data_IF_463018368005
#
_entry.id   IF_463018368005
#
_cell.length_a   1.000
_cell.length_b   1.000
_cell.length_c   1.000
_cell.angle_alpha   90.00
_cell.angle_beta   90.00
_cell.angle_gamma   90.00
#
_symmetry.space_group_name_H-M   'P 1'
#
loop_
_entity.id
_entity.type
_entity.pdbx_description
1 polymer ?
#
# COMPACT_ATOMS: atom_id res chain seq x y z
N UNK A 1 2.41 1.67 62.51
CA UNK A 1 2.63 2.84 61.58
C UNK A 1 2.79 2.04 60.08
N UNK A 2 1.70 1.60 59.40
CA UNK A 2 2.16 0.86 57.86
C UNK A 2 1.59 1.42 57.32
N UNK A 3 2.53 1.84 55.86
CA UNK A 3 2.77 2.60 54.82
C UNK A 3 1.85 1.82 53.67
N UNK A 4 0.94 2.37 53.32
CA UNK A 4 0.19 1.54 52.03
C UNK A 4 0.75 2.05 50.64
N UNK A 5 1.21 1.62 50.00
CA UNK A 5 1.63 1.83 48.89
C UNK A 5 0.43 1.66 48.08
N UNK A 6 0.09 2.72 47.68
CA UNK A 6 -1.33 2.97 46.48
C UNK A 6 -0.97 2.54 45.19
N UNK A 7 -0.75 1.33 44.53
CA UNK A 7 -0.79 1.52 43.19
C UNK A 7 -1.30 1.82 42.58
N UNK A 8 -1.45 3.02 42.26
CA UNK A 8 -1.87 3.84 40.88
C UNK A 8 -1.66 3.13 39.41
N UNK A 9 -2.96 2.56 39.17
CA UNK A 9 -3.44 1.60 37.95
C UNK A 9 -3.51 2.79 36.88
N UNK A 10 -1.87 3.27 36.20
CA UNK A 10 -2.63 4.33 34.74
C UNK A 10 -3.86 3.11 34.21
N UNK A 11 -5.26 4.43 33.86
CA UNK A 11 -5.75 4.36 32.83
C UNK A 11 -5.03 3.49 31.61
N UNK A 12 -5.38 2.59 31.11
CA UNK A 12 -5.20 1.74 29.51
C UNK A 12 -5.90 3.07 28.58
N UNK A 13 -5.27 3.57 27.97
CA UNK A 13 -5.34 4.13 26.82
C UNK A 13 -6.52 3.89 25.77
N UNK A 14 -7.82 4.16 26.06
CA UNK A 14 -9.10 4.06 25.06
C UNK A 14 -8.47 4.07 23.43
N UNK A 15 -8.00 3.19 23.53
CA UNK A 15 -7.64 3.01 21.45
C UNK A 15 -8.71 3.86 20.85
N UNK A 16 -8.09 4.75 20.08
CA UNK A 16 -9.15 5.18 19.49
C UNK A 16 -9.95 4.04 18.23
N UNK A 17 -11.39 3.92 18.45
CA UNK A 17 -12.13 2.90 17.69
C UNK A 17 -12.53 3.75 16.36
N UNK A 18 -11.68 4.76 15.91
CA UNK A 18 -11.47 5.57 14.40
C UNK A 18 -11.16 4.91 13.21
N UNK A 19 -11.79 4.62 12.40
CA UNK A 19 -11.40 3.93 11.37
C UNK A 19 -10.30 4.66 10.34
N UNK A 20 -9.52 3.68 10.04
CA UNK A 20 -8.32 4.26 9.25
C UNK A 20 -9.10 4.94 7.66
N UNK A 21 -8.83 5.83 7.21
CA UNK A 21 -9.49 6.54 6.10
C UNK A 21 -8.06 6.69 5.23
N UNK A 22 -7.54 6.40 4.22
CA UNK A 22 -6.64 6.88 3.10
C UNK A 22 -7.35 8.51 2.60
N UNK A 23 -5.87 9.57 2.20
CA UNK A 23 -6.62 10.33 1.56
C UNK A 23 -7.05 9.87 0.01
N UNK A 24 -7.50 10.45 -0.68
CA UNK A 24 -7.58 9.75 -2.01
C UNK A 24 -6.60 9.84 -3.26
N UNK A 25 -5.84 10.84 -2.33
CA UNK A 25 -4.23 10.93 -2.93
C UNK A 25 -3.05 10.86 -1.93
N UNK A 26 -2.02 9.83 -1.68
CA UNK A 26 -1.06 10.10 -0.98
C UNK A 26 0.24 10.51 -1.34
N UNK A 27 1.09 11.16 -1.44
CA UNK A 27 2.41 11.12 -1.69
C UNK A 27 3.45 10.45 -0.95
N UNK A 28 4.17 9.53 -1.40
CA UNK A 28 5.42 9.12 -0.80
C UNK A 28 6.67 9.65 -0.24
N UNK A 29 6.82 9.81 0.69
CA UNK A 29 7.87 10.57 0.97
C UNK A 29 9.34 9.82 1.67
N UNK A 30 10.55 9.43 1.38
CA UNK A 30 11.44 8.91 1.98
C UNK A 30 12.61 9.80 2.53
N UNK A 31 13.49 9.03 3.02
CA UNK A 31 14.71 9.62 3.59
C UNK A 31 16.19 8.72 3.42
N UNK A 32 16.85 9.07 2.12
CA UNK A 32 17.46 8.40 2.00
C UNK A 32 18.62 7.30 3.00
N UNK A 33 18.85 7.85 3.84
CA UNK A 33 19.63 7.59 4.82
C UNK A 33 19.33 6.93 6.33
N UNK A 34 17.55 6.61 5.91
CA UNK A 34 17.01 5.97 7.09
C UNK A 34 15.90 4.77 6.73
N UNK A 35 16.27 4.51 5.65
CA UNK A 35 15.35 3.20 4.77
C UNK A 35 13.55 3.26 5.07
N UNK A 36 13.39 4.86 5.60
CA UNK A 36 12.29 5.01 6.23
C UNK A 36 11.28 5.80 5.53
N UNK A 37 10.22 5.91 4.79
CA UNK A 37 9.34 6.30 3.69
C UNK A 37 8.14 6.35 4.62
N UNK A 38 7.00 7.39 4.55
CA UNK A 38 5.87 7.70 5.18
C UNK A 38 4.55 8.09 3.29
N UNK A 39 3.77 7.71 3.73
CA UNK A 39 2.75 8.30 2.91
C UNK A 39 1.71 9.74 3.52
N UNK A 40 1.60 10.36 2.82
CA UNK A 40 1.39 11.88 3.56
C UNK A 40 0.62 12.53 2.63
N UNK A 41 0.19 13.77 2.95
CA UNK A 41 -0.72 14.95 2.01
C UNK A 41 0.11 15.76 1.72
N UNK A 42 1.58 16.35 2.07
CA UNK A 42 2.56 16.87 2.03
C UNK A 42 3.93 16.61 2.94
N UNK A 43 4.96 17.08 3.05
CA UNK A 43 6.03 16.65 3.94
C UNK A 43 5.86 17.02 5.60
N UNK A 44 5.00 17.97 5.85
CA UNK A 44 4.16 18.78 6.80
C UNK A 44 3.38 17.87 7.12
N UNK A 45 2.50 17.37 6.78
CA UNK A 45 1.26 16.27 7.12
C UNK A 45 2.05 14.65 6.44
N UNK A 46 2.43 13.96 7.14
CA UNK A 46 2.55 13.10 7.11
C UNK A 46 1.98 12.14 7.87
N UNK A 47 0.79 11.19 7.30
CA UNK A 47 -0.02 10.17 7.87
C UNK A 47 0.48 8.84 8.73
N UNK A 48 1.04 8.02 7.63
CA UNK A 48 1.52 6.72 7.54
C UNK A 48 3.04 6.73 7.67
N UNK A 49 3.89 5.82 8.62
CA UNK A 49 5.06 5.44 8.24
C UNK A 49 5.02 3.97 8.06
N UNK A 50 6.21 3.71 7.02
CA UNK A 50 6.51 2.79 7.16
C UNK A 50 7.66 2.43 7.11
N UNK A 51 8.11 1.32 8.17
CA UNK A 51 9.26 1.01 9.38
C UNK A 51 9.93 -0.12 8.50
N UNK A 52 10.57 -0.03 7.96
CA UNK A 52 11.41 -1.21 7.49
C UNK A 52 12.05 -2.26 8.40
N UNK A 53 12.08 -3.11 8.41
CA UNK A 53 13.16 -4.22 9.63
C UNK A 53 14.37 -4.07 9.40
N UNK A 54 14.84 -4.37 10.49
CA UNK A 54 16.15 -4.48 10.78
C UNK A 54 16.49 -5.97 10.29
N UNK A 55 17.61 -6.27 9.45
CA UNK A 55 17.86 -7.28 9.19
C UNK A 55 16.95 -8.15 8.48
N UNK A 56 16.10 -8.86 8.17
CA UNK A 56 15.14 -10.16 7.63
C UNK A 56 13.54 -10.20 8.38
N UNK A 57 13.82 -8.73 9.34
CA UNK A 57 12.06 -8.80 10.11
C UNK A 57 11.00 -8.36 9.02
N UNK A 58 10.04 -8.30 9.30
CA UNK A 58 8.93 -7.67 8.21
C UNK A 58 9.31 -6.08 8.18
N UNK A 59 8.25 -5.38 7.39
CA UNK A 59 8.13 -3.77 7.08
C UNK A 59 7.27 -3.87 7.48
N UNK A 60 6.88 -2.58 8.31
CA UNK A 60 5.20 -2.16 9.51
C UNK A 60 5.13 -1.12 8.50
N UNK A 61 3.95 -1.03 8.10
CA UNK A 61 2.81 -0.02 8.28
C UNK A 61 2.13 0.08 9.66
N UNK A 62 2.44 2.03 10.03
CA UNK A 62 2.25 2.69 11.21
C UNK A 62 1.15 3.55 11.04
N UNK A 63 -0.17 3.82 12.04
CA UNK A 63 -1.40 4.10 11.95
C UNK A 63 -0.72 5.45 12.62
N UNK A 64 0.20 6.42 11.65
CA UNK A 64 0.61 7.48 12.37
C UNK A 64 1.88 7.68 11.60
N UNK A 65 2.86 8.71 11.95
CA UNK A 65 4.03 9.45 11.25
C UNK A 65 5.46 8.39 11.97
N UNK A 66 5.08 8.33 12.71
CA UNK A 66 6.30 8.01 14.07
C UNK A 66 6.18 6.11 14.15
N UNK A 67 7.39 6.13 14.45
CA UNK A 67 8.13 4.29 14.69
C UNK A 67 7.05 3.99 15.52
N UNK A 68 6.58 4.48 16.32
CA UNK A 68 6.03 4.19 17.79
C UNK A 68 4.50 4.36 17.56
N UNK A 69 4.19 4.55 16.42
CA UNK A 69 2.37 4.53 16.23
C UNK A 69 2.22 2.90 16.27
N UNK A 70 0.79 3.15 16.31
CA UNK A 70 0.40 1.52 16.07
C UNK A 70 0.33 0.89 14.51
N UNK A 71 0.43 -0.72 14.61
CA UNK A 71 0.71 -1.71 13.72
C UNK A 71 -0.67 -1.46 12.94
N UNK A 72 -0.42 -0.99 11.78
CA UNK A 72 -1.72 -1.59 10.81
C UNK A 72 -2.00 -2.79 9.75
N UNK A 73 -0.39 -2.97 9.50
CA UNK A 73 -0.27 -3.92 8.29
C UNK A 73 1.47 -4.65 8.49
N UNK A 74 2.00 -5.79 7.90
CA UNK A 74 3.18 -5.90 7.97
C UNK A 74 2.91 -6.71 6.87
N UNK A 75 4.68 -6.51 6.25
CA UNK A 75 4.93 -7.03 4.87
C UNK A 75 5.90 -8.09 5.07
N UNK A 76 6.05 -9.04 5.48
CA UNK A 76 7.44 -10.31 5.53
C UNK A 76 7.99 -10.95 4.02
N UNK A 77 9.12 -10.80 3.71
CA UNK A 77 9.38 -11.34 2.51
C UNK A 77 9.77 -12.69 2.90
N UNK A 78 8.99 -13.56 2.20
CA UNK A 78 9.53 -15.22 2.13
C UNK A 78 10.58 -15.74 1.70
N UNK A 79 10.10 -15.03 -0.36
CA UNK A 79 11.12 -15.24 -1.55
C UNK A 79 11.33 -14.23 -1.89
N UNK A 80 12.27 -14.53 -3.48
CA UNK A 80 12.02 -12.80 -4.27
C UNK A 80 10.50 -12.89 -4.52
N UNK A 81 9.77 -14.10 -4.82
CA UNK A 81 8.23 -14.00 -5.49
C UNK A 81 7.24 -13.70 -4.56
N UNK A 82 7.07 -13.98 -3.36
CA UNK A 82 6.54 -14.19 -2.31
C UNK A 82 6.59 -13.08 -1.18
N UNK A 83 5.58 -12.44 -0.43
CA UNK A 83 5.73 -12.09 0.31
C UNK A 83 4.07 -12.20 0.99
N UNK A 84 4.55 -12.42 2.74
CA UNK A 84 3.16 -12.63 3.63
C UNK A 84 2.52 -11.23 4.42
N UNK A 85 1.57 -10.73 3.72
CA UNK A 85 0.86 -9.18 4.29
C UNK A 85 -0.24 -9.37 5.67
N UNK A 86 0.07 -9.21 6.72
CA UNK A 86 -0.65 -9.54 7.78
C UNK A 86 -1.47 -7.86 8.09
N UNK A 87 -2.31 -7.96 8.05
CA UNK A 87 -3.59 -6.38 8.45
C UNK A 87 -3.90 -6.87 10.21
N UNK A 88 -3.22 -6.03 10.79
CA UNK A 88 -4.18 -6.13 12.39
C UNK A 88 -5.03 -5.00 12.60
N UNK A 89 -5.98 -5.81 14.17
CA UNK A 89 -7.04 -4.86 13.95
C UNK A 89 -6.71 -3.40 15.12
N UNK A 90 -7.10 -2.75 15.40
CA UNK A 90 -6.93 -1.75 16.37
C UNK A 90 -7.74 -1.43 17.86
N UNK A 91 -7.57 -1.53 19.11
CA UNK A 91 -6.02 -0.80 19.05
C UNK A 91 -5.35 -2.82 19.53
N UNK A 92 -4.81 -3.18 19.06
CA UNK A 92 -3.96 -4.44 19.75
C UNK A 92 -3.19 -5.19 19.16
N UNK A 93 -3.34 -5.50 17.86
CA UNK A 93 -2.34 -5.70 17.09
C UNK A 93 -2.45 -7.47 16.66
N UNK A 94 -4.04 -7.61 16.96
CA UNK A 94 -4.28 -9.03 16.69
C UNK A 94 -4.55 -8.77 15.20
N UNK A 95 -3.87 -10.16 14.26
CA UNK A 95 -4.09 -10.26 12.99
C UNK A 95 -5.42 -10.25 12.14
N UNK A 96 -6.07 -9.48 12.21
CA UNK A 96 -7.59 -9.53 11.41
C UNK A 96 -7.61 -9.96 10.24
N UNK A 97 -6.45 -9.95 9.21
CA UNK A 97 -6.72 -10.86 8.06
C UNK A 97 -4.97 -10.80 7.47
N UNK A 98 -4.69 -11.87 7.21
CA UNK A 98 -3.55 -12.85 6.29
C UNK A 98 -3.63 -12.66 4.98
N UNK A 99 -2.61 -12.00 3.87
CA UNK A 99 -2.84 -12.33 2.71
C UNK A 99 -1.59 -12.92 1.81
N UNK A 100 -1.28 -13.44 0.80
CA UNK A 100 -0.36 -13.96 -0.14
C UNK A 100 -0.31 -12.81 -1.17
N UNK A 101 0.89 -11.86 -1.36
CA UNK A 101 1.29 -11.36 -2.14
C UNK A 101 2.53 -11.73 -3.49
N UNK A 102 1.68 -12.06 -4.55
CA UNK A 102 3.09 -12.77 -5.43
C UNK A 102 3.48 -11.69 -6.31
N UNK A 103 4.08 -11.90 -6.80
CA UNK A 103 5.37 -11.40 -7.35
C UNK A 103 5.52 -12.37 -8.85
N UNK A 104 4.84 -12.20 -9.73
CA UNK A 104 5.63 -13.15 -11.09
C UNK A 104 6.74 -12.94 -11.82
N UNK A 105 7.43 -13.30 -12.64
CA UNK A 105 9.24 -13.37 -12.69
C UNK A 105 9.96 -11.66 -12.90
N UNK A 106 9.05 -10.92 -13.45
CA UNK A 106 9.51 -8.95 -13.40
C UNK A 106 8.79 -8.23 -12.87
N UNK A 107 9.36 -7.10 -13.02
CA UNK A 107 8.36 -6.01 -12.17
C UNK A 107 7.60 -5.73 -13.51
N UNK A 108 7.64 -6.33 -14.48
CA UNK A 108 6.47 -5.74 -15.58
C UNK A 108 5.51 -6.85 -15.43
N UNK A 109 6.00 -7.71 -14.68
CA UNK A 109 4.77 -9.06 -14.46
C UNK A 109 3.22 -8.59 -13.16
N UNK A 110 2.29 -8.94 -13.59
CA UNK A 110 1.08 -8.96 -13.07
C UNK A 110 1.50 -9.10 -11.29
N UNK A 111 1.16 -8.07 -10.20
CA UNK A 111 1.46 -8.79 -8.96
C UNK A 111 0.15 -9.08 -8.13
N UNK A 112 -0.11 -10.21 -7.84
CA UNK A 112 -1.77 -10.57 -7.36
C UNK A 112 -1.55 -11.15 -5.80
N UNK A 113 -2.71 -10.58 -5.36
CA UNK A 113 -3.61 -10.93 -3.89
C UNK A 113 -4.77 -10.86 -3.45
N UNK A 114 -5.49 -11.80 -2.92
CA UNK A 114 -6.81 -11.95 -2.46
C UNK A 114 -6.92 -11.07 -1.40
N UNK A 115 -8.37 -10.90 -0.95
CA UNK A 115 -9.03 -10.30 -0.34
C UNK A 115 -10.20 -10.94 0.36
N UNK A 116 -10.92 -10.72 1.49
CA UNK A 116 -11.99 -11.22 1.58
C UNK A 116 -12.64 -9.63 2.32
N UNK A 117 -13.51 -9.56 1.26
CA UNK A 117 -14.09 -7.85 0.99
C UNK A 117 -15.91 -8.63 1.77
N UNK A 118 -16.13 -7.97 3.39
CA UNK A 118 -17.78 -8.77 3.52
C UNK A 118 -17.42 -10.24 3.49
N UNK A 119 -18.37 -11.01 2.88
CA UNK A 119 -18.36 -12.68 2.56
C UNK A 119 -17.87 -12.91 1.39
N UNK A 120 -17.14 -12.05 0.60
CA UNK A 120 -16.72 -12.85 -1.00
C UNK A 120 -15.07 -12.47 -0.68
N UNK A 121 -14.21 -13.53 -1.36
CA UNK A 121 -13.04 -13.53 -1.84
C UNK A 121 -12.92 -12.71 -3.14
N UNK A 122 -12.32 -11.96 -3.12
CA UNK A 122 -11.50 -11.13 -4.39
C UNK A 122 -10.68 -11.11 -4.55
N UNK A 123 -10.49 -10.76 -5.55
CA UNK A 123 -8.46 -11.27 -6.67
C UNK A 123 -8.27 -9.53 -7.13
N UNK A 124 -7.40 -9.46 -6.49
CA UNK A 124 -6.51 -8.26 -6.91
C UNK A 124 -5.08 -8.31 -7.52
N UNK A 125 -5.25 -7.49 -8.72
CA UNK A 125 -3.64 -7.55 -9.56
C UNK A 125 -3.65 -5.91 -10.01
N UNK A 126 -2.11 -5.82 -9.53
CA UNK A 126 -1.10 -4.85 -9.75
C UNK A 126 -0.81 -4.96 -11.14
N UNK A 127 -1.09 -4.14 -12.15
CA UNK A 127 -0.42 -4.40 -13.56
C UNK A 127 -0.16 -3.01 -13.99
N UNK A 128 1.31 -2.82 -14.78
CA UNK A 128 2.06 -1.67 -14.83
C UNK A 128 0.86 -1.12 -16.27
N UNK A 129 1.56 -0.01 -16.43
CA UNK A 129 0.18 0.70 -17.72
C UNK A 129 1.48 1.92 -17.63
N UNK A 130 0.76 2.73 -19.20
CA UNK A 130 1.15 3.87 -19.48
C UNK A 130 -0.45 3.99 -20.25
N UNK A 131 -1.65 4.03 -19.68
CA UNK A 131 -2.82 4.25 -20.05
C UNK A 131 -2.81 5.87 -20.34
N UNK A 132 -4.31 6.39 -20.86
CA UNK A 132 -4.16 7.80 -20.62
C UNK A 132 -5.36 8.31 -19.65
N UNK A 133 -5.39 7.23 -18.46
CA UNK A 133 -6.20 7.46 -17.32
C UNK A 133 -5.08 8.04 -16.42
N UNK A 134 -3.94 7.65 -16.41
CA UNK A 134 -2.71 8.24 -15.67
C UNK A 134 -2.38 9.61 -15.83
N UNK A 135 -2.45 10.02 -17.45
CA UNK A 135 -2.24 11.39 -17.81
C UNK A 135 -3.31 11.99 -17.61
N UNK A 136 -4.45 11.72 -17.46
CA UNK A 136 -5.84 12.39 -16.45
C UNK A 136 -5.50 12.78 -15.08
N UNK A 137 -5.46 12.23 -14.65
CA UNK A 137 -5.12 11.71 -13.28
C UNK A 137 -3.84 12.62 -12.88
N UNK A 138 -2.94 12.87 -13.18
CA UNK A 138 -2.11 13.10 -12.52
C UNK A 138 -1.38 14.18 -13.21
N UNK A 139 -1.69 14.77 -14.10
CA UNK A 139 -1.80 15.80 -15.67
C UNK A 139 -0.17 15.67 -16.14
N UNK A 140 0.58 14.21 -15.77
CA UNK A 140 1.57 14.34 -16.48
C UNK A 140 2.12 12.80 -17.09
N UNK A 141 2.76 12.62 -18.02
CA UNK A 141 3.25 11.37 -18.45
C UNK A 141 4.15 10.48 -17.27
N UNK A 142 3.70 9.68 -16.34
CA UNK A 142 5.20 9.07 -15.70
C UNK A 142 5.10 7.51 -16.39
N UNK A 143 6.74 7.18 -16.34
CA UNK A 143 7.02 5.85 -17.01
C UNK A 143 6.73 4.78 -16.15
N UNK A 144 6.80 4.89 -14.72
CA UNK A 144 6.30 3.69 -14.05
C UNK A 144 4.97 3.80 -12.94
N UNK A 145 4.20 3.07 -13.81
CA UNK A 145 3.33 3.71 -13.18
C UNK A 145 2.48 1.73 -13.07
N UNK A 146 1.85 1.84 -11.52
CA UNK A 146 0.89 0.75 -11.28
C UNK A 146 -0.63 1.26 -11.25
N UNK A 147 -1.35 0.14 -12.06
CA UNK A 147 -2.78 0.24 -11.62
C UNK A 147 -3.34 -0.67 -10.77
N UNK A 148 -3.92 -0.75 -9.79
CA UNK A 148 -4.95 -1.89 -9.14
C UNK A 148 -6.37 -2.46 -9.79
N UNK A 149 -6.00 -3.31 -10.00
CA UNK A 149 -7.64 -4.02 -10.82
C UNK A 149 -8.39 -5.48 -10.09
N UNK A 150 -9.46 -4.98 -9.93
CA UNK A 150 -10.24 -6.30 -9.84
C UNK A 150 -10.40 -7.36 -10.67
N UNK A 151 -10.07 -8.26 -10.69
CA UNK A 151 -9.97 -9.43 -11.09
C UNK A 151 -11.30 -10.13 -11.01
N UNK A 152 -12.91 -9.63 -12.02
CA UNK A 152 -13.62 -10.11 -11.81
C UNK A 152 -14.17 -11.81 -12.00
N UNK A 153 -14.66 -12.37 -11.02
CA UNK A 153 -15.13 -13.74 -11.41
C UNK A 153 -15.86 -13.71 -12.71
N UNK A 154 -16.01 -14.29 -13.87
CA UNK A 154 -16.90 -14.87 -14.92
C UNK A 154 -17.66 -13.70 -15.86
N UNK A 155 -18.30 -12.66 -14.83
CA UNK A 155 -19.43 -12.34 -15.20
C UNK A 155 -19.27 -10.26 -15.38
N UNK A 156 -18.23 -10.03 -15.50
CA UNK A 156 -18.01 -8.58 -15.85
C UNK A 156 -17.93 -8.34 -17.45
N UNK A 157 -18.08 -8.38 -17.90
CA UNK A 157 -18.51 -8.13 -19.68
C UNK A 157 -18.71 -6.71 -19.64
N UNK A 158 -17.23 -5.71 -19.57
CA UNK A 158 -16.74 -4.52 -20.55
C UNK A 158 -15.53 -4.62 -21.11
N UNK A 159 -15.58 -5.71 -21.99
CA UNK A 159 -14.80 -5.92 -22.96
C UNK A 159 -15.33 -5.06 -24.01
N UNK A 160 -14.90 -3.93 -24.51
CA UNK A 160 -15.24 -2.96 -25.47
C UNK A 160 -14.05 -2.26 -25.82
N UNK A 161 -14.25 -1.90 -27.43
CA UNK A 161 -13.09 -0.89 -28.21
C UNK A 161 -12.40 -0.18 -27.05
N UNK A 162 -11.17 0.36 -26.72
CA UNK A 162 -10.74 1.37 -25.94
C UNK A 162 -11.30 3.09 -26.27
N UNK A 163 -12.25 3.40 -27.27
CA UNK A 163 -12.99 4.48 -26.97
C UNK A 163 -13.92 4.56 -26.48
N UNK A 164 -14.97 2.80 -26.25
CA UNK A 164 -16.07 2.90 -25.57
C UNK A 164 -15.87 2.69 -23.73
N UNK A 165 -14.59 2.44 -23.42
CA UNK A 165 -14.34 2.27 -22.12
C UNK A 165 -14.50 2.89 -21.59
N UNK A 166 -15.63 3.29 -20.36
CA UNK A 166 -15.62 4.01 -18.93
C UNK A 166 -13.58 4.32 -18.72
N UNK A 167 -13.49 5.53 -17.98
CA UNK A 167 -11.92 6.05 -17.62
C UNK A 167 -11.43 4.54 -17.15
N UNK A 168 -12.10 4.14 -15.82
CA UNK A 168 -11.48 3.66 -14.45
C UNK A 168 -11.92 2.15 -15.21
N UNK A 169 -11.52 1.66 -16.25
CA UNK A 169 -11.85 0.34 -16.55
C UNK A 169 -10.51 -0.02 -17.45
N UNK A 170 -10.06 -1.28 -17.15
CA UNK A 170 -8.80 -1.84 -17.46
C UNK A 170 -9.26 -2.40 -19.28
N UNK A 171 -8.17 -2.47 -20.38
CA UNK A 171 -8.02 -3.46 -21.62
C UNK A 171 -9.09 -4.41 -21.68
N UNK A 172 -9.05 -5.09 -20.20
CA UNK A 172 -9.87 -6.71 -19.90
C UNK A 172 -11.21 -6.17 -19.42
N UNK A 173 -12.16 -5.05 -19.37
CA UNK A 173 -13.44 -4.66 -18.39
C UNK A 173 -12.78 -5.02 -17.08
N UNK A 174 -11.73 -5.03 -16.56
CA UNK A 174 -11.71 -5.04 -14.99
C UNK A 174 -11.52 -3.43 -14.58
N UNK A 175 -11.86 -3.48 -13.44
CA UNK A 175 -12.09 -1.83 -12.83
C UNK A 175 -11.25 -1.55 -12.07
N UNK A 176 -10.66 -0.26 -12.03
CA UNK A 176 -9.40 -0.37 -11.89
C UNK A 176 -9.91 0.89 -10.42
N UNK A 177 -9.46 0.19 -9.10
CA UNK A 177 -9.49 0.46 -8.10
C UNK A 177 -8.43 1.69 -7.21
N UNK A 178 -7.24 1.50 -7.62
CA UNK A 178 -6.09 2.27 -7.53
C UNK A 178 -5.22 2.82 -8.43
N UNK A 179 -4.26 3.55 -8.72
CA UNK A 179 -3.65 3.54 -9.29
C UNK A 179 -2.21 4.65 -8.25
N UNK A 180 -0.62 3.70 -8.50
CA UNK A 180 0.83 4.02 -7.83
C UNK A 180 1.40 4.57 -8.78
N UNK A 181 1.88 5.66 -8.65
CA UNK A 181 3.39 6.26 -9.83
C UNK A 181 4.20 6.23 -8.87
N UNK A 182 5.39 5.84 -10.05
CA UNK A 182 6.88 5.73 -9.24
C UNK A 182 7.40 7.18 -9.78
N UNK A 183 8.44 7.62 -8.95
CA UNK A 183 8.68 9.32 -9.45
C UNK A 183 10.45 8.82 -9.30
N UNK A 184 10.84 8.43 -10.27
CA UNK A 184 12.66 8.65 -10.39
C UNK A 184 13.81 9.64 -10.28
N UNK A 185 12.48 10.71 -10.00
CA UNK A 185 13.55 11.93 -10.26
C UNK A 185 14.02 12.32 -8.62
N UNK A 186 15.84 11.40 -8.32
CA UNK A 186 16.58 12.18 -7.32
C UNK A 186 17.05 13.05 -7.02
N UNK A 187 16.59 13.95 -7.99
CA UNK A 187 17.27 15.45 -7.89
C UNK A 187 15.92 16.32 -7.31
N UNK A 188 14.85 15.93 -6.56
CA UNK A 188 13.96 15.92 -5.91
C UNK A 188 13.88 15.16 -4.50
N UNK A 189 14.79 15.37 -4.00
CA UNK A 189 15.28 14.62 -2.53
C UNK A 189 13.74 14.84 -1.79
N UNK A 190 13.48 12.90 -1.56
CA UNK A 190 12.11 13.19 -0.60
C UNK A 190 11.20 12.72 -1.42
N UNK A 191 10.29 13.08 -2.73
CA UNK A 191 9.54 12.26 -3.60
C UNK A 191 9.53 11.48 -3.83
N UNK A 192 9.18 9.79 -3.65
CA UNK A 192 8.92 8.59 -4.73
C UNK A 192 7.89 8.41 -5.48
N UNK A 193 6.79 9.61 -5.49
CA UNK A 193 5.65 9.16 -6.65
C UNK A 193 4.33 9.20 -5.16
N UNK A 194 3.67 8.77 -5.92
CA UNK A 194 1.50 9.26 -5.37
C UNK A 194 1.16 7.90 -5.34
N UNK A 195 0.15 7.64 -4.71
CA UNK A 195 -0.45 6.30 -4.76
C UNK A 195 -2.11 7.43 -4.32
N UNK A 196 -2.97 6.86 -5.21
CA UNK A 196 -4.38 7.48 -5.60
C UNK A 196 -5.16 6.10 -5.26
N UNK A 197 -6.07 6.58 -4.75
CA UNK A 197 -7.22 5.79 -4.32
C UNK A 197 -8.85 6.04 -5.28
N UNK A 198 -9.18 5.71 -6.08
CA UNK A 198 -9.89 5.44 -7.19
C UNK A 198 -11.31 4.85 -6.58
N UNK A 199 -11.03 3.86 -6.26
CA UNK A 199 -12.47 3.79 -5.19
C UNK A 199 -12.04 3.09 -4.28
N UNK A 200 -12.73 3.08 -2.63
CA UNK A 200 -12.26 2.09 -1.25
C UNK A 200 -13.44 1.28 -1.41
N UNK A 201 -13.28 -0.23 -1.28
CA UNK A 201 -14.33 -1.02 -0.63
C UNK A 201 -13.83 -1.41 0.86
N UNK A 202 -13.44 -0.48 1.73
CA UNK A 202 -13.16 -0.56 3.32
C UNK A 202 -11.72 -0.14 3.84
N UNK A 203 -11.68 -0.37 4.78
CA UNK A 203 -10.60 0.13 5.64
C UNK A 203 -9.37 -1.35 5.58
N UNK A 204 -9.93 -2.22 5.09
CA UNK A 204 -8.95 -3.58 5.52
C UNK A 204 -8.42 -3.35 3.77
N UNK A 205 -9.59 -2.81 2.68
CA UNK A 205 -8.46 -2.93 1.49
C UNK A 205 -7.84 -1.59 1.28
N UNK A 206 -7.89 -0.58 1.63
CA UNK A 206 -7.47 0.63 1.71
C UNK A 206 -5.99 0.14 2.58
N UNK A 207 -5.71 -0.14 3.32
CA UNK A 207 -4.92 -0.82 3.88
C UNK A 207 -3.59 -1.87 3.18
N UNK A 208 -4.29 -3.01 2.47
CA UNK A 208 -3.85 -3.76 1.66
C UNK A 208 -3.46 -3.39 0.46
N UNK A 209 -3.82 -2.33 0.00
CA UNK A 209 -3.77 -1.25 -1.27
C UNK A 209 -2.45 -0.61 -1.10
N UNK A 210 -2.62 0.34 0.24
CA UNK A 210 -1.31 0.45 0.33
C UNK A 210 -0.05 0.25 0.60
N UNK A 211 0.00 -1.18 1.36
CA UNK A 211 1.44 -1.72 1.88
C UNK A 211 1.48 -2.86 0.91
N UNK A 212 0.64 -3.16 -0.21
CA UNK A 212 1.29 -3.95 -1.41
C UNK A 212 1.84 -2.76 -2.26
N UNK A 213 1.18 -1.60 -2.43
CA UNK A 213 1.66 -0.56 -2.83
C UNK A 213 3.11 -0.26 -2.99
N UNK A 214 3.42 0.31 -1.72
CA UNK A 214 5.19 -0.12 -1.08
C UNK A 214 5.95 -0.82 -1.08
N UNK A 215 5.12 -1.98 -1.34
CA UNK A 215 5.71 -3.56 -1.60
C UNK A 215 6.67 -3.05 -2.86
N UNK A 216 5.83 -2.90 -3.80
CA UNK A 216 6.28 -2.25 -5.43
C UNK A 216 6.92 -1.34 -5.58
N UNK A 217 6.88 -0.18 -5.11
CA UNK A 217 7.50 1.06 -4.90
C UNK A 217 8.89 0.79 -4.12
N UNK A 218 9.32 -0.03 -3.39
CA UNK A 218 10.13 0.17 -2.76
C UNK A 218 11.32 -1.60 -3.88
N UNK A 219 10.75 -2.31 -4.43
CA UNK A 219 11.28 -3.26 -5.24
C UNK A 219 11.58 -2.45 -6.83
N UNK A 220 10.94 -1.32 -7.17
CA UNK A 220 11.01 -0.34 -8.38
C UNK A 220 12.67 0.31 -7.81
N UNK A 221 12.97 0.89 -6.85
CA UNK A 221 13.59 1.77 -6.24
C UNK A 221 14.85 0.80 -6.17
N UNK A 222 14.72 -0.55 -5.53
CA UNK A 222 16.03 -1.15 -5.74
C UNK A 222 16.72 -1.37 -6.92
N UNK A 223 15.92 -1.66 -7.51
CA UNK A 223 16.40 -2.05 -9.05
C UNK A 223 16.87 -1.10 -9.90
N UNK A 224 16.18 0.31 -9.64
CA UNK A 224 16.75 1.52 -9.92
C UNK A 224 17.90 2.22 -9.74
N UNK A 225 18.59 2.06 -8.25
CA UNK A 225 19.64 2.07 -7.65
C UNK A 225 20.48 0.92 -8.36
N UNK A 226 20.55 -0.02 -9.31
CA UNK A 226 21.34 -0.92 -9.29
C UNK A 226 21.36 -2.24 -7.76
N UNK A 227 20.84 -2.09 -7.02
CA UNK A 227 20.73 -3.10 -5.89
C UNK A 227 19.86 -4.16 -6.12
N UNK A 228 19.37 -4.59 -7.27
CA UNK A 228 18.63 -5.37 -7.79
C UNK A 228 19.20 -6.67 -7.44
N UNK A 229 18.11 -7.53 -6.60
CA UNK A 229 19.10 -9.00 -6.22
C UNK A 229 20.06 -9.79 -5.21
N UNK A 230 19.60 -8.74 -3.69
CA UNK A 230 19.89 -9.84 -3.13
C UNK A 230 18.62 -10.91 -2.61
#
# INVERSE_FOLDING_TARGET
MTAGTSNAVLPLGVGSTKMVKFPKKCSIFFKMWTSRYWLGMSKEDLLFAMVPAKWKGPNVLKDGPNKDSPDLASSERRTNKESTIRIYTRPGGEIKNTLQFYLEKSLESAQRFELTIGHRREHFEWRTTHGNEIKELTGSSHTDVHKLVRIATKDAAYGGKRKERPLWYASGGAEILAIGTYQANLKKYNEGGDLFFIQSLGETFEIATAITYLRIWEMTMAAAQGLGSV
#
